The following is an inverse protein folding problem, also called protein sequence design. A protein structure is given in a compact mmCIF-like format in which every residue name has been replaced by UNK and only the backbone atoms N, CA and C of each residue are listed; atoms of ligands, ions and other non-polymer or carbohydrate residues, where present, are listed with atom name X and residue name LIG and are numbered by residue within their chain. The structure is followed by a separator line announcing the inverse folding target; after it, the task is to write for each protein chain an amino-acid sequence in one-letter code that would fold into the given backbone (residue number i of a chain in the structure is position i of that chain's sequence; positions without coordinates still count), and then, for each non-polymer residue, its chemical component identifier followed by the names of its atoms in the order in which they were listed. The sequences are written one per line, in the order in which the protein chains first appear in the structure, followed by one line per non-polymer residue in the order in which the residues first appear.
data_IF_809663993101
#
_entry.id   IF_809663993101
#
_cell.length_a   1.000
_cell.length_b   1.000
_cell.length_c   1.000
_cell.angle_alpha   90.00
_cell.angle_beta   90.00
_cell.angle_gamma   90.00
#
_symmetry.space_group_name_H-M   'P 1'
#
loop_
_entity.id
_entity.type
_entity.pdbx_description
1 polymer ?
#
# COMPACT_ATOMS: atom_id res chain seq x y z
N UNK A 1 -4.73 -5.87 -17.86
CA UNK A 1 -3.73 -6.34 -19.47
C UNK A 1 -2.85 -6.03 -19.15
N UNK A 2 -1.37 -6.05 -20.16
CA UNK A 2 -0.24 -5.24 -20.34
C UNK A 2 -0.24 -4.40 -20.08
N UNK A 3 -0.95 -3.49 -21.13
CA UNK A 3 -1.18 -2.14 -21.44
C UNK A 3 -1.71 -1.14 -20.01
N UNK A 4 -2.64 -1.81 -19.46
CA UNK A 4 -3.02 -1.30 -18.24
C UNK A 4 -2.49 -1.13 -16.81
N UNK A 5 -0.90 -2.20 -17.02
CA UNK A 5 0.08 -2.39 -15.93
C UNK A 5 1.07 -1.69 -16.95
N UNK A 6 1.75 -1.36 -17.52
CA UNK A 6 2.31 -0.35 -17.96
C UNK A 6 1.58 1.41 -18.03
N UNK A 7 0.17 1.48 -18.32
CA UNK A 7 -0.03 2.40 -18.16
C UNK A 7 -0.06 3.01 -16.54
N UNK A 8 0.22 1.81 -15.60
CA UNK A 8 -0.14 2.07 -14.31
C UNK A 8 1.01 2.58 -13.57
N UNK A 9 1.80 2.04 -14.31
CA UNK A 9 3.79 2.40 -14.48
C UNK A 9 4.03 3.73 -14.83
N UNK A 10 3.04 4.34 -15.76
CA UNK A 10 3.51 5.65 -16.32
C UNK A 10 2.24 7.00 -16.04
N UNK A 11 1.68 5.64 -15.37
CA UNK A 11 0.50 7.06 -14.26
C UNK A 11 1.30 7.70 -13.43
N UNK A 12 1.15 9.02 -13.17
CA UNK A 12 1.64 9.64 -11.59
C UNK A 12 1.54 8.85 -10.52
N UNK A 13 2.24 9.41 -9.37
CA UNK A 13 2.17 8.66 -8.15
C UNK A 13 1.29 8.67 -7.19
N UNK A 14 -0.29 9.11 -8.13
CA UNK A 14 -1.26 9.11 -7.90
C UNK A 14 -2.22 7.70 -7.52
N UNK A 15 -2.11 7.25 -8.74
CA UNK A 15 -2.30 5.64 -9.32
C UNK A 15 -2.15 5.01 -8.48
N UNK A 16 -0.79 5.10 -7.62
CA UNK A 16 -0.16 4.05 -6.92
C UNK A 16 -0.22 4.62 -5.39
N UNK A 17 -0.68 5.35 -4.50
CA UNK A 17 -0.31 5.82 -3.33
C UNK A 17 -1.93 5.99 -2.71
N UNK A 18 -1.93 5.19 -1.86
CA UNK A 18 -3.05 5.06 -0.77
C UNK A 18 -3.42 6.85 -1.06
N UNK A 19 -5.02 7.03 -0.89
CA UNK A 19 -5.72 8.17 -0.69
C UNK A 19 -5.91 8.37 1.08
N UNK A 20 -5.67 7.67 1.95
CA UNK A 20 -5.95 7.92 3.51
C UNK A 20 -4.63 7.02 4.44
N UNK A 21 -4.00 7.79 5.51
CA UNK A 21 -3.74 6.74 6.15
C UNK A 21 -3.37 5.62 6.58
N UNK A 22 -5.11 4.95 6.84
CA UNK A 22 -5.66 3.69 7.74
C UNK A 22 -5.58 2.85 6.17
N UNK A 23 -5.20 3.36 4.84
CA UNK A 23 -5.43 2.23 3.90
C UNK A 23 -3.82 2.34 3.58
N UNK A 24 -3.30 3.29 3.90
CA UNK A 24 -2.01 3.06 3.62
C UNK A 24 -1.44 2.11 4.56
N UNK A 25 -1.29 2.19 5.74
CA UNK A 25 -0.91 1.13 6.77
C UNK A 25 -1.48 -0.09 6.33
N UNK A 26 -2.58 -0.49 5.82
CA UNK A 26 -3.44 -1.84 5.81
C UNK A 26 -2.15 -1.98 4.48
N UNK A 27 -1.92 -1.62 3.42
CA UNK A 27 -1.34 -1.70 2.39
C UNK A 27 0.57 -2.15 2.48
N UNK A 28 0.91 -1.07 3.95
CA UNK A 28 2.32 -1.81 4.12
C UNK A 28 2.04 -2.48 4.49
N UNK A 29 1.13 -3.16 5.40
CA UNK A 29 1.55 -4.71 6.09
C UNK A 29 1.13 -5.99 4.90
N UNK A 30 0.50 -5.73 3.97
CA UNK A 30 0.29 -6.01 2.63
C UNK A 30 1.79 -6.21 2.04
N UNK A 31 2.35 -5.19 1.79
CA UNK A 31 3.56 -5.55 0.63
C UNK A 31 4.47 -6.20 2.26
N UNK A 32 4.88 -5.69 3.57
CA UNK A 32 5.49 -6.54 4.30
C UNK A 32 5.24 -8.34 3.99
N UNK A 33 4.18 -8.52 4.57
CA UNK A 33 3.62 -9.96 4.00
C UNK A 33 3.76 -10.46 2.69
N UNK A 34 3.82 -10.03 1.55
CA UNK A 34 4.30 -10.42 0.10
C UNK A 34 5.45 -10.49 -0.04
N UNK A 35 6.72 -9.66 0.81
CA UNK A 35 7.79 -8.97 0.91
C UNK A 35 8.15 -8.66 -0.51
N UNK A 36 7.49 -7.31 -0.84
CA UNK A 36 7.46 -6.57 -1.94
C UNK A 36 8.33 -5.72 -1.86
N UNK A 37 8.00 -4.91 -0.60
CA UNK A 37 9.18 -3.13 -0.01
C UNK A 37 10.83 -4.37 -0.03
N UNK A 38 11.60 -3.31 -0.67
CA UNK A 38 13.05 -3.63 -0.43
C UNK A 38 12.82 -3.30 1.46
N UNK A 39 13.72 -4.47 2.51
CA UNK A 39 14.36 -3.81 3.69
C UNK A 39 13.27 -4.21 4.71
N UNK A 40 14.30 -5.15 5.77
CA UNK A 40 14.34 -4.90 7.03
C UNK A 40 13.74 -3.58 8.03
N UNK A 41 12.92 -2.39 7.45
CA UNK A 41 12.41 -1.29 7.89
C UNK A 41 11.27 -1.20 7.82
N UNK A 42 10.84 -1.69 7.00
CA UNK A 42 9.14 -1.83 6.47
C UNK A 42 8.22 -2.19 8.10
N UNK A 43 9.03 -3.13 8.70
CA UNK A 43 8.20 -3.43 10.10
C UNK A 43 8.16 -2.37 10.87
N UNK A 44 9.37 -1.26 11.31
CA UNK A 44 9.30 -0.58 12.42
C UNK A 44 8.97 1.05 11.65
N UNK A 45 8.66 0.90 10.23
CA UNK A 45 7.79 2.59 9.91
C UNK A 45 6.11 1.73 9.71
N UNK A 46 6.04 0.75 9.73
CA UNK A 46 4.07 -0.10 9.72
C UNK A 46 4.32 0.43 11.33
N UNK A 47 4.89 -0.07 12.29
CA UNK A 47 4.62 0.24 13.69
C UNK A 47 4.34 1.24 13.95
N UNK A 48 5.15 2.53 13.65
CA UNK A 48 5.00 4.10 14.27
C UNK A 48 3.95 4.41 13.10
N UNK A 49 3.89 3.94 12.04
CA UNK A 49 2.61 4.36 11.49
C UNK A 49 1.14 4.10 11.97
N UNK A 50 1.51 2.44 12.23
CA UNK A 50 0.12 2.47 13.28
C UNK A 50 -0.41 3.27 14.55
N UNK A 51 0.69 3.37 15.37
CA UNK A 51 0.65 4.21 16.40
C UNK A 51 0.04 5.35 16.33
N UNK A 52 0.74 6.36 15.46
CA UNK A 52 0.50 7.34 14.74
C UNK A 52 -0.96 7.80 14.37
N UNK A 53 -1.46 6.97 13.99
CA UNK A 53 -3.13 6.74 13.66
C UNK A 53 -4.13 6.22 14.65
N UNK A 54 -2.97 5.96 15.77
CA UNK A 54 -3.92 4.71 16.60
C UNK A 54 -4.78 3.72 16.55
N UNK A 55 -3.98 3.12 15.83
CA UNK A 55 -4.60 1.64 15.34
C UNK A 55 -4.21 0.73 15.73
N UNK A 56 -3.91 0.74 17.32
CA UNK A 56 -2.86 -0.22 18.28
C UNK A 56 -4.26 -1.27 19.01
N UNK A 57 -5.67 -0.66 19.06
CA UNK A 57 -6.38 -1.66 19.67
C UNK A 57 -7.04 -2.60 18.81
N UNK A 58 -7.91 -3.09 18.82
CA UNK A 58 -8.96 -4.09 17.97
C UNK A 58 -10.05 -3.39 17.38
N UNK A 59 -11.12 -2.75 18.17
CA UNK A 59 -12.20 -1.89 17.19
C UNK A 59 -11.48 -1.40 16.48
N UNK A 60 -10.05 -0.50 16.54
CA UNK A 60 -9.71 0.24 15.91
C UNK A 60 -9.10 -0.36 14.23
N UNK A 61 -9.06 -1.83 14.52
CA UNK A 61 -8.80 -2.89 13.41
C UNK A 61 -9.63 -2.81 12.32
N UNK A 62 -11.10 -2.50 12.88
CA UNK A 62 -12.79 -2.50 12.09
C UNK A 62 -12.63 -1.75 10.93
N UNK A 63 -11.81 -0.53 10.79
CA UNK A 63 -11.36 0.63 10.21
C UNK A 63 -11.45 -0.10 8.45
N UNK A 64 -12.73 -0.28 7.51
CA UNK A 64 -12.59 -0.66 6.54
C UNK A 64 -11.40 -0.80 5.55
N UNK A 65 -10.97 0.77 5.64
CA UNK A 65 -9.55 0.88 4.85
C UNK A 65 -8.63 0.46 4.94
N UNK A 66 -8.33 0.27 6.59
CA UNK A 66 -7.45 -0.70 6.89
C UNK A 66 -7.52 -2.11 6.36
N UNK A 67 -8.32 -2.51 6.59
CA UNK A 67 -9.02 -4.04 6.45
C UNK A 67 -9.15 -4.40 4.70
N UNK A 68 -9.57 -3.55 3.74
CA UNK A 68 -9.29 -3.72 2.45
C UNK A 68 -7.24 -3.47 1.82
N UNK A 69 -6.67 -2.41 2.81
CA UNK A 69 -4.85 -2.52 2.32
C UNK A 69 -4.58 -4.18 2.70
N UNK A 70 -5.27 -4.16 4.22
CA UNK A 70 -4.51 -5.84 4.42
C UNK A 70 -4.72 -6.92 3.75
N UNK A 71 -5.54 -6.69 2.22
CA UNK A 71 -6.49 -7.54 1.45
C UNK A 71 -5.76 -7.07 -0.03
N UNK A 72 -4.52 -6.12 0.25
CA UNK A 72 -3.85 -5.39 -1.17
C UNK A 72 -4.93 -4.81 -1.79
N UNK A 73 -6.32 -4.32 -1.20
CA UNK A 73 -7.33 -3.31 -1.70
C UNK A 73 -6.32 -1.97 -1.63
N UNK A 74 -5.97 -1.72 -2.67
CA UNK A 74 -5.45 0.05 -2.91
C UNK A 74 -6.12 0.63 -3.14
N UNK A 75 -7.12 1.72 -2.23
CA UNK A 75 -7.77 2.74 -2.52
C UNK A 75 -6.60 4.14 -2.78
N UNK A 76 -6.54 4.42 -4.31
CA UNK A 76 -5.57 5.57 -4.78
C UNK A 76 -6.55 6.34 -4.49
N UNK A 77 -5.07 7.63 -4.64
CA UNK A 77 -5.44 8.92 -4.60
C UNK A 77 -6.18 10.02 -5.52
N UNK A 78 -6.36 8.67 -6.82
CA UNK A 78 -7.06 9.44 -8.19
C UNK A 78 -8.36 8.72 -8.02
N UNK A 79 -8.84 8.08 -6.95
CA UNK A 79 -10.63 8.01 -6.59
C UNK A 79 -10.53 6.43 -6.76
N UNK A 80 -9.56 5.76 -7.70
CA UNK A 80 -9.90 4.68 -7.97
C UNK A 80 -9.41 3.53 -6.58
N UNK A 81 -9.83 2.11 -7.39
CA UNK A 81 -9.47 0.90 -6.14
C UNK A 81 -8.38 -0.46 -7.11
N UNK A 82 -7.32 -0.35 -6.54
CA UNK A 82 -6.48 -1.17 -7.26
C UNK A 82 -6.10 -2.55 -6.41
N UNK A 83 -6.41 -3.38 -6.82
CA UNK A 83 -6.60 -5.09 -6.12
C UNK A 83 -4.93 -5.56 -6.63
N UNK A 84 -4.01 -5.19 -6.42
CA UNK A 84 -2.13 -5.85 -5.77
C UNK A 84 -2.12 -6.83 -5.57
N UNK A 85 -3.50 -8.17 -5.25
CA UNK A 85 -3.23 -9.47 -5.05
C UNK A 85 -3.58 -9.69 -6.63
N UNK A 86 -4.19 -9.41 -7.12
CA UNK A 86 -5.25 -9.72 -8.58
C UNK A 86 -4.25 -9.15 -9.67
N UNK A 87 -3.44 -8.38 -9.50
CA UNK A 87 -2.63 -8.27 -10.95
C UNK A 87 -1.90 -8.91 -11.85
N UNK A 88 -1.75 -10.25 -10.67
CA UNK A 88 -0.90 -11.15 -11.40
C UNK A 88 0.26 -11.00 -11.06
N UNK A 89 1.16 -12.00 -11.23
CA UNK A 89 2.78 -12.16 -11.04
C UNK A 89 3.65 -12.54 -12.38
N UNK A 90 3.19 -11.32 -13.42
CA UNK A 90 4.69 -11.68 -14.11
C UNK A 90 5.43 -10.14 -14.15
N UNK A 91 6.85 -10.46 -14.40
CA UNK A 91 7.46 -9.38 -13.79
C UNK A 91 7.23 -7.92 -14.03
N UNK A 92 5.96 -7.71 -15.00
CA UNK A 92 5.63 -6.22 -14.76
C UNK A 92 4.57 -5.97 -14.02
N UNK A 93 3.95 -6.97 -13.66
CA UNK A 93 2.56 -6.81 -12.21
C UNK A 93 3.84 -6.89 -10.88
N UNK A 94 4.69 -7.54 -10.90
CA UNK A 94 6.17 -7.32 -9.64
C UNK A 94 6.24 -6.11 -9.79
N UNK A 95 6.66 -5.30 -10.90
CA UNK A 95 7.14 -3.95 -10.89
C UNK A 95 5.98 -3.26 -10.04
N UNK A 96 4.55 -3.33 -10.54
CA UNK A 96 3.46 -2.57 -10.65
C UNK A 96 3.34 -2.57 -8.64
N UNK A 97 3.31 -3.67 -8.21
CA UNK A 97 3.00 -4.34 -7.08
C UNK A 97 4.42 -3.38 -6.20
N UNK A 98 5.67 -3.42 -5.99
CA UNK A 98 7.03 -3.10 -5.47
C UNK A 98 6.85 -1.19 -5.74
N UNK A 99 6.50 -1.24 -6.86
CA UNK A 99 6.37 0.60 -6.97
C UNK A 99 4.95 1.27 -6.10
N UNK A 100 4.06 0.39 -6.01
CA UNK A 100 3.17 0.62 -5.12
C UNK A 100 3.55 0.91 -3.54
N UNK A 101 4.13 -0.39 -2.80
CA UNK A 101 4.52 -0.53 -1.78
C UNK A 101 5.77 0.76 -1.52
N UNK A 102 6.63 0.74 -2.23
CA UNK A 102 7.67 1.91 -2.13
C UNK A 102 6.79 3.09 -2.28
N UNK A 103 5.60 3.67 -2.92
CA UNK A 103 5.56 5.06 -2.61
C UNK A 103 4.66 5.18 -1.77
N UNK A 104 3.91 3.80 -1.01
CA UNK A 104 3.20 3.75 0.42
C UNK A 104 4.24 3.96 1.59
N UNK A 105 4.91 3.22 1.26
CA UNK A 105 6.14 3.51 2.39
C UNK A 105 6.46 4.89 2.59
N UNK A 106 6.88 5.49 1.70
CA UNK A 106 6.82 6.89 1.55
C UNK A 106 5.80 7.61 1.75
N UNK A 107 4.68 7.40 1.82
CA UNK A 107 3.55 8.23 2.62
C UNK A 107 4.02 7.69 4.09
N UNK A 108 3.80 6.67 4.59
CA UNK A 108 4.36 6.07 5.51
C UNK A 108 5.41 6.92 6.61
N UNK A 109 6.11 7.11 5.52
CA UNK A 109 7.96 7.92 6.42
C UNK A 109 7.24 9.26 6.43
N UNK A 110 6.95 10.40 5.26
CA UNK A 110 6.53 11.76 5.20
C UNK A 110 5.17 11.73 6.78
N UNK A 111 4.41 10.90 7.02
CA UNK A 111 3.22 10.93 8.11
C UNK A 111 3.84 10.86 8.97
N UNK A 112 4.77 10.14 9.46
CA UNK A 112 5.48 9.83 11.03
C UNK A 112 6.55 10.70 10.90
N UNK A 113 7.08 11.46 10.32
CA UNK A 113 8.25 13.04 10.29
C UNK A 113 7.87 13.73 11.09
#
# INVERSE_FOLDING_TARGET
SLASLTNLLSSGNQALSADNMNNAAGILQYCAKQKLASVTDAENIKNQVLEKLGLNSEEQKEDTNYLDGIQGLLKTKDGQQLNLDNIGTTPLAEKVKTKACDLVLKQGLNFIS
#
